data_IF_158232809722
#
_entry.id   IF_158232809722
#
_cell.length_a   1.000
_cell.length_b   1.000
_cell.length_c   1.000
_cell.angle_alpha   90.00
_cell.angle_beta   90.00
_cell.angle_gamma   90.00
#
_symmetry.space_group_name_H-M   'P 1'
#
loop_
_entity.id
_entity.type
_entity.pdbx_description
1 polymer ?
#
# COMPACT_ATOMS: atom_id res chain seq x y z
N UNK A 1 -9.24 42.46 -34.00
CA UNK A 1 -7.89 42.46 -33.12
C UNK A 1 -8.62 42.26 -31.49
N UNK A 2 -8.09 40.84 -31.36
CA UNK A 2 -7.34 40.35 -30.84
C UNK A 2 -6.38 40.60 -29.55
N UNK A 3 -6.48 39.69 -28.90
CA UNK A 3 -6.07 38.32 -29.10
C UNK A 3 -5.95 37.52 -27.27
N UNK A 4 -6.25 36.57 -27.53
CA UNK A 4 -5.72 35.31 -26.28
C UNK A 4 -5.66 35.74 -24.62
N UNK A 5 -6.30 35.25 -23.29
CA UNK A 5 -5.60 33.67 -23.59
C UNK A 5 -6.29 33.14 -22.94
N UNK A 6 -7.01 31.80 -23.31
CA UNK A 6 -7.71 30.69 -22.37
C UNK A 6 -6.30 30.23 -21.47
N UNK A 7 -6.57 30.23 -20.08
CA UNK A 7 -5.70 29.10 -19.54
C UNK A 7 -6.36 27.83 -18.19
N UNK A 8 -7.29 27.26 -19.14
CA UNK A 8 -7.17 25.90 -18.75
C UNK A 8 -5.87 25.53 -19.28
N UNK A 9 -5.11 25.48 -17.51
CA UNK A 9 -4.49 23.76 -17.09
C UNK A 9 -4.35 23.67 -15.39
N UNK A 10 -4.75 22.87 -14.83
CA UNK A 10 -4.58 22.03 -13.90
C UNK A 10 -4.08 22.56 -12.64
N UNK A 11 -4.74 23.07 -11.93
CA UNK A 11 -4.21 22.87 -10.41
C UNK A 11 -3.83 21.81 -9.92
N UNK A 12 -2.48 20.96 -10.48
CA UNK A 12 -1.71 19.79 -9.95
C UNK A 12 -1.31 20.05 -8.52
N UNK A 13 -2.52 19.00 -8.11
CA UNK A 13 -1.79 18.46 -6.66
C UNK A 13 -0.69 20.29 -5.63
N UNK A 14 -1.54 20.74 -5.18
CA UNK A 14 -1.43 21.01 -3.90
C UNK A 14 -1.90 20.48 -2.58
N UNK A 15 -0.94 19.88 -2.40
CA UNK A 15 -0.67 19.88 -0.76
C UNK A 15 -1.45 19.32 0.24
N UNK A 16 -0.81 18.51 0.39
CA UNK A 16 -1.23 17.74 2.07
C UNK A 16 -0.15 18.52 2.83
N UNK A 17 -0.53 19.37 3.74
CA UNK A 17 0.49 19.96 4.38
C UNK A 17 1.05 18.51 5.54
N UNK A 18 2.80 18.69 5.40
CA UNK A 18 3.49 17.91 5.68
C UNK A 18 3.58 17.96 7.36
N UNK A 19 3.20 18.42 8.42
CA UNK A 19 3.48 19.00 9.93
C UNK A 19 1.85 18.82 10.25
N UNK A 20 1.06 18.40 10.25
CA UNK A 20 -0.48 18.92 10.75
C UNK A 20 -1.13 17.65 11.25
N UNK A 21 -1.02 16.68 11.41
CA UNK A 21 -2.02 15.36 11.99
C UNK A 21 -1.51 14.04 12.64
N UNK A 22 -0.84 14.82 13.49
CA UNK A 22 -0.27 13.99 14.61
C UNK A 22 0.55 13.06 15.07
N UNK A 23 1.70 13.38 14.81
CA UNK A 23 3.00 12.24 15.20
C UNK A 23 3.08 11.92 16.06
N UNK A 24 2.66 12.26 17.43
CA UNK A 24 2.44 11.85 18.99
C UNK A 24 1.47 10.83 18.70
N UNK A 25 -0.08 10.43 18.22
CA UNK A 25 -0.80 9.97 18.36
C UNK A 25 -0.58 8.35 17.43
N UNK A 26 -0.29 9.09 16.26
CA UNK A 26 0.22 7.85 14.77
C UNK A 26 1.80 6.95 15.24
N UNK A 27 2.53 7.07 15.82
CA UNK A 27 2.98 6.27 16.91
C UNK A 27 2.59 5.30 17.74
N UNK A 28 1.06 5.77 18.31
CA UNK A 28 0.81 5.19 19.56
C UNK A 28 -0.42 3.83 19.03
N UNK A 29 -0.84 4.48 17.20
CA UNK A 29 -1.70 3.82 16.60
C UNK A 29 -1.00 2.29 15.82
N UNK A 30 0.71 2.51 15.46
CA UNK A 30 1.06 1.41 14.52
C UNK A 30 1.23 0.29 16.11
N UNK A 31 1.86 0.76 16.95
CA UNK A 31 1.86 -0.52 17.77
C UNK A 31 0.09 -1.08 18.51
N UNK A 32 -0.80 -1.19 17.85
CA UNK A 32 -1.89 -1.42 17.76
C UNK A 32 -2.39 -1.60 16.51
N UNK A 33 -1.48 -1.79 15.58
CA UNK A 33 -1.68 -2.21 14.09
C UNK A 33 -1.25 -3.42 13.49
N UNK A 34 -0.45 -4.06 14.50
CA UNK A 34 0.33 -5.45 14.80
C UNK A 34 -0.66 -6.25 15.10
N UNK A 35 -1.93 -6.19 15.58
CA UNK A 35 -2.77 -7.28 15.80
C UNK A 35 -3.85 -7.70 14.58
N UNK A 36 -3.92 -9.12 14.78
CA UNK A 36 -4.27 -9.28 13.51
C UNK A 36 -5.77 -8.95 12.91
N UNK A 37 -6.65 -8.63 13.86
CA UNK A 37 -7.77 -7.71 13.41
C UNK A 37 -7.61 -6.31 13.45
N UNK A 38 -6.91 -5.63 13.07
CA UNK A 38 -6.75 -4.01 13.00
C UNK A 38 -5.85 -4.44 11.27
N UNK A 39 -4.96 -5.21 10.98
CA UNK A 39 -4.60 -5.51 9.69
C UNK A 39 -6.00 -6.39 8.88
N UNK A 40 -6.66 -6.98 9.08
CA UNK A 40 -7.90 -7.48 8.62
C UNK A 40 -8.53 -6.15 8.35
N UNK A 41 -9.27 -5.25 9.37
CA UNK A 41 -10.05 -3.88 8.98
C UNK A 41 -8.80 -3.30 8.43
N UNK A 42 -7.66 -3.10 8.44
CA UNK A 42 -7.17 -2.52 6.88
C UNK A 42 -7.04 -2.28 6.04
N UNK A 43 -6.97 -3.81 5.16
CA UNK A 43 -7.49 -4.39 4.09
C UNK A 43 -8.54 -4.51 3.74
N UNK A 44 -9.16 -4.58 4.71
CA UNK A 44 -10.95 -3.84 3.95
C UNK A 44 -11.15 -2.54 3.74
N UNK A 45 -10.59 -1.62 4.57
CA UNK A 45 -10.47 0.11 3.87
C UNK A 45 -9.72 0.37 2.80
N UNK A 46 -8.81 -0.49 2.67
CA UNK A 46 -7.62 -0.50 1.51
C UNK A 46 -8.32 -1.00 0.34
N UNK A 47 -9.75 -1.96 0.34
CA UNK A 47 -10.51 -2.58 -0.76
C UNK A 47 -9.88 -3.39 -1.72
N UNK A 48 -8.71 -4.30 -0.56
CA UNK A 48 -8.05 -5.36 -1.05
C UNK A 48 -8.62 -6.71 -0.92
N UNK A 49 -8.78 -7.99 -1.84
CA UNK A 49 -9.37 -9.01 -1.58
C UNK A 49 -8.21 -10.19 -1.02
N UNK A 50 -7.85 -10.22 0.04
CA UNK A 50 -6.98 -11.31 0.61
C UNK A 50 -7.68 -12.26 1.70
N UNK A 51 -6.99 -13.22 1.70
CA UNK A 51 -7.63 -14.63 2.70
C UNK A 51 -7.23 -14.33 4.16
N UNK A 52 -7.45 -15.09 5.13
CA UNK A 52 -7.16 -15.34 6.47
C UNK A 52 -5.24 -15.70 6.44
N UNK A 53 -5.17 -15.92 6.00
CA UNK A 53 -3.83 -16.74 5.69
C UNK A 53 -2.58 -16.16 5.30
N UNK A 54 -3.26 -15.43 3.90
CA UNK A 54 -2.62 -14.01 3.84
C UNK A 54 -2.38 -12.47 4.61
N UNK A 55 -3.37 -12.75 5.09
CA UNK A 55 -3.28 -11.29 6.44
C UNK A 55 -2.86 -11.97 7.44
N UNK A 56 -2.81 -13.73 7.66
CA UNK A 56 -1.58 -13.48 9.09
C UNK A 56 -0.52 -13.30 8.23
N UNK A 57 0.56 -14.13 7.53
CA UNK A 57 1.45 -13.46 6.40
C UNK A 57 1.96 -12.06 6.57
N UNK A 58 1.04 -11.41 6.06
CA UNK A 58 1.43 -9.98 6.37
C UNK A 58 1.44 -9.17 7.23
N UNK A 59 0.52 -10.02 8.27
CA UNK A 59 0.64 -9.59 9.78
C UNK A 59 1.90 -9.59 10.69
N UNK A 60 2.47 -10.89 9.78
CA UNK A 60 3.90 -11.34 10.80
C UNK A 60 5.00 -10.24 10.26
N UNK A 61 4.81 -9.96 8.70
CA UNK A 61 5.80 -8.93 8.42
C UNK A 61 5.93 -7.52 9.22
N UNK A 62 4.70 -7.10 9.20
CA UNK A 62 4.35 -5.94 9.51
C UNK A 62 4.83 -6.00 10.88
N UNK A 63 4.23 -6.88 11.78
CA UNK A 63 5.44 -7.69 13.24
C UNK A 63 6.94 -7.37 13.52
N UNK A 64 7.48 -7.93 12.40
CA UNK A 64 8.90 -8.05 12.58
C UNK A 64 9.55 -6.35 12.26
N UNK A 65 8.78 -5.70 11.38
CA UNK A 65 9.49 -4.40 10.99
C UNK A 65 9.18 -3.47 11.96
N UNK A 66 8.18 -3.49 12.88
CA UNK A 66 7.44 -3.10 14.42
C UNK A 66 8.63 -3.45 15.32
N UNK A 67 9.01 -4.71 15.17
CA UNK A 67 9.92 -4.74 16.91
C UNK A 67 11.36 -4.39 16.11
N UNK A 68 11.75 -3.90 15.24
CA UNK A 68 13.06 -3.05 15.05
C UNK A 68 12.72 -1.77 14.95
N UNK A 69 12.14 -0.94 14.50
CA UNK A 69 11.60 0.13 14.74
C UNK A 69 10.33 0.57 14.71
N UNK A 70 9.64 1.73 15.11
CA UNK A 70 8.27 1.93 15.02
C UNK A 70 8.01 2.41 13.64
N UNK A 71 7.06 1.49 13.39
CA UNK A 71 6.58 2.00 11.47
C UNK A 71 5.35 2.69 11.84
N UNK A 72 5.23 3.82 10.44
CA UNK A 72 3.81 4.59 10.45
C UNK A 72 2.87 3.72 9.73
N UNK A 73 1.64 4.51 9.77
CA UNK A 73 0.10 3.57 9.45
C UNK A 73 0.44 3.75 7.57
N UNK A 74 0.99 4.36 7.22
CA UNK A 74 1.54 4.51 5.82
C UNK A 74 2.65 3.60 5.16
N UNK A 75 3.72 3.31 5.94
CA UNK A 75 4.70 2.13 6.13
C UNK A 75 3.43 0.92 5.75
N UNK A 76 2.98 0.71 6.79
CA UNK A 76 2.24 -0.59 7.11
C UNK A 76 1.26 -0.93 5.88
N UNK A 77 0.66 0.36 5.17
CA UNK A 77 -0.49 0.26 3.87
C UNK A 77 0.60 0.10 2.90
N UNK A 78 1.66 0.07 3.33
CA UNK A 78 2.59 -0.04 1.32
C UNK A 78 3.06 -1.59 1.99
N UNK A 79 3.25 -1.84 2.65
CA UNK A 79 3.53 -3.36 2.78
C UNK A 79 2.42 -4.58 2.54
N UNK A 80 0.89 -3.94 3.31
CA UNK A 80 -0.53 -4.28 2.53
C UNK A 80 -0.39 -4.93 1.16
N UNK A 81 -0.29 -3.29 0.70
CA UNK A 81 -0.17 -3.34 -1.28
C UNK A 81 1.52 -3.95 -1.94
N UNK A 82 2.30 -3.70 -1.39
CA UNK A 82 3.14 -4.72 -1.91
C UNK A 82 2.86 -5.85 -1.89
N UNK A 83 2.98 -6.51 -0.33
CA UNK A 83 2.41 -8.45 -0.56
C UNK A 83 1.27 -8.81 -1.56
N UNK A 84 -0.05 -7.52 -1.13
CA UNK A 84 -1.45 -8.34 -2.38
C UNK A 84 -0.62 -8.58 -3.50
N UNK A 85 0.16 -7.08 -4.35
CA UNK A 85 0.68 -7.25 -5.69
C UNK A 85 1.55 -8.51 -5.99
N UNK A 86 2.88 -8.75 -4.95
CA UNK A 86 3.40 -10.10 -5.15
C UNK A 86 2.85 -11.32 -5.15
N UNK A 87 1.87 -11.53 -4.53
CA UNK A 87 0.78 -12.63 -4.32
C UNK A 87 0.21 -12.61 -5.48
N UNK A 88 -0.64 -11.69 -6.37
CA UNK A 88 -1.23 -11.63 -7.88
C UNK A 88 -0.74 -10.80 -8.95
N UNK A 89 0.82 -11.51 -8.33
CA UNK A 89 1.66 -10.94 -9.79
C UNK A 89 1.34 -11.80 -10.62
N UNK A 90 1.77 -11.31 -12.01
CA UNK A 90 0.84 -11.70 -13.27
C UNK A 90 1.52 -12.91 -13.31
N UNK A 91 0.18 -13.70 -14.06
CA UNK A 91 0.44 -15.24 -13.99
C UNK A 91 1.22 -15.44 -14.96
N UNK A 92 2.24 -15.53 -14.97
CA UNK A 92 3.68 -16.26 -16.00
C UNK A 92 3.10 -17.22 -16.80
N UNK A 93 2.11 -16.75 -17.70
CA UNK A 93 1.52 -16.99 -18.60
C UNK A 93 2.93 -17.89 -19.47
N UNK A 94 3.05 -19.25 -19.01
CA UNK A 94 4.46 -20.20 -19.59
C UNK A 94 3.93 -19.66 -21.06
N UNK A 95 5.46 -19.33 -21.80
CA UNK A 95 5.42 -19.42 -23.33
C UNK A 95 6.06 -21.00 -23.02
N UNK A 96 5.27 -21.83 -24.14
CA UNK A 96 5.36 -23.19 -24.21
C UNK A 96 6.92 -22.87 -24.71
N UNK A 97 8.19 -23.90 -24.50
CA UNK A 97 9.29 -23.83 -25.32
C UNK A 97 8.94 -24.52 -26.22
N UNK A 98 8.45 -24.83 -27.04
CA UNK A 98 7.85 -25.61 -28.26
C UNK A 98 8.09 -25.06 -29.55
N UNK A 99 8.55 -23.66 -29.62
CA UNK A 99 8.52 -22.82 -31.02
C UNK A 99 9.56 -22.77 -31.22
N UNK A 100 11.32 -23.43 -31.04
CA UNK A 100 12.23 -23.69 -31.94
C UNK A 100 12.47 -24.71 -32.98
N UNK A 101 11.85 -25.46 -33.01
CA UNK A 101 11.81 -26.16 -34.14
C UNK A 101 11.01 -26.18 -35.28
N UNK A 102 11.05 -25.15 -36.05
CA UNK A 102 11.11 -24.79 -37.83
C UNK A 102 11.95 -23.91 -38.37
#
# INVERSE_FOLDING_TARGET
MGLRHDHGFLETYEVLNPADYGLTRYVHFASRLTDWNAVKSRVSQLGLDMTDDQIKEVTAEIKALAHVRPIAIDDADSIIRSFHVSMNGPPENGVPESALVA
#
